data_IF_379270588232
#
_entry.id   IF_379270588232
#
_cell.length_a   1.000
_cell.length_b   1.000
_cell.length_c   1.000
_cell.angle_alpha   90.00
_cell.angle_beta   90.00
_cell.angle_gamma   90.00
#
_symmetry.space_group_name_H-M   'P 1'
#
loop_
_entity.id
_entity.type
_entity.pdbx_description
1 polymer ?
#
# COMPACT_ATOMS: atom_id res chain seq x y z
N UNK A 1 10.61 -11.07 -24.55
CA UNK A 1 9.63 -12.10 -24.31
C UNK A 1 8.32 -12.06 -25.36
N UNK A 2 7.76 -10.98 -25.64
CA UNK A 2 7.00 -10.78 -26.09
C UNK A 2 6.90 -10.24 -27.60
N UNK A 3 8.18 -10.08 -28.30
CA UNK A 3 8.47 -9.97 -29.78
C UNK A 3 9.13 -12.03 -29.49
N UNK A 4 9.29 -12.82 -28.99
CA UNK A 4 9.72 -14.13 -28.98
C UNK A 4 7.69 -14.97 -29.13
N UNK A 5 7.11 -14.35 -28.47
CA UNK A 5 5.74 -14.78 -28.83
C UNK A 5 5.13 -14.41 -30.46
N UNK A 6 5.86 -13.84 -31.03
CA UNK A 6 5.01 -12.82 -32.19
C UNK A 6 4.19 -12.31 -32.15
N UNK A 7 4.26 -11.54 -30.75
CA UNK A 7 3.41 -10.40 -30.61
C UNK A 7 4.50 -9.13 -30.75
N UNK A 8 3.36 -7.99 -31.09
CA UNK A 8 4.02 -6.77 -31.20
C UNK A 8 4.50 -6.07 -30.24
N UNK A 9 5.45 -5.87 -29.06
CA UNK A 9 5.74 -5.10 -28.54
C UNK A 9 5.08 -3.77 -28.32
N UNK A 10 4.84 -2.98 -29.55
CA UNK A 10 3.89 -1.70 -29.66
C UNK A 10 2.53 -1.98 -28.71
N UNK A 11 2.00 -2.85 -29.97
CA UNK A 11 0.22 -3.36 -29.07
C UNK A 11 0.61 -3.45 -27.69
N UNK A 12 1.46 -4.12 -27.30
CA UNK A 12 1.25 -4.76 -25.83
C UNK A 12 1.66 -2.73 -24.98
N UNK A 13 2.37 -2.20 -25.28
CA UNK A 13 2.82 -1.02 -24.48
C UNK A 13 1.62 -0.28 -24.58
N UNK A 14 0.71 -0.48 -25.98
CA UNK A 14 -0.38 0.49 -26.32
C UNK A 14 -1.46 0.64 -25.17
N UNK A 15 -1.62 -0.83 -25.09
CA UNK A 15 -2.68 -1.92 -24.52
C UNK A 15 -2.69 -1.32 -22.50
N UNK A 16 -1.19 -0.98 -22.63
CA UNK A 16 -1.24 -1.04 -21.15
C UNK A 16 -1.91 1.04 -20.79
N UNK A 17 -1.24 1.36 -21.60
CA UNK A 17 -1.87 3.37 -21.93
C UNK A 17 -2.95 3.12 -22.03
N UNK A 18 -3.88 1.93 -23.02
CA UNK A 18 -5.17 2.38 -22.85
C UNK A 18 -5.77 1.74 -21.52
N UNK A 19 -5.30 1.11 -21.36
CA UNK A 19 -5.99 0.02 -19.77
C UNK A 19 -6.39 1.07 -18.52
N UNK A 20 -5.33 2.01 -18.62
CA UNK A 20 -4.83 2.48 -17.56
C UNK A 20 -5.95 4.40 -17.65
N UNK A 21 -5.50 5.21 -18.99
CA UNK A 21 -6.24 6.07 -19.45
C UNK A 21 -7.20 6.00 -20.77
N UNK A 22 -8.09 4.61 -20.97
CA UNK A 22 -8.52 5.13 -22.49
C UNK A 22 -9.99 5.70 -21.54
N UNK A 23 -10.04 5.46 -20.78
CA UNK A 23 -12.01 5.83 -20.51
C UNK A 23 -11.69 6.42 -19.06
N UNK A 24 -12.44 7.41 -18.53
CA UNK A 24 -12.82 8.13 -17.20
C UNK A 24 -12.71 7.19 -16.40
N UNK A 25 -13.46 5.82 -16.41
CA UNK A 25 -13.49 4.88 -15.09
C UNK A 25 -12.39 4.23 -15.15
N UNK A 26 -11.99 3.56 -16.19
CA UNK A 26 -10.38 3.47 -16.18
C UNK A 26 -8.89 4.17 -15.35
N UNK A 27 -9.53 5.69 -15.96
CA UNK A 27 -8.68 6.49 -15.26
C UNK A 27 -8.97 6.27 -13.36
N UNK A 28 -10.00 6.02 -13.35
CA UNK A 28 -10.34 6.40 -11.85
C UNK A 28 -10.28 5.13 -10.87
N UNK A 29 -9.88 3.80 -11.84
CA UNK A 29 -9.63 2.63 -11.13
C UNK A 29 -8.17 2.65 -11.19
N UNK A 30 -7.28 3.43 -11.85
CA UNK A 30 -5.94 3.49 -12.20
C UNK A 30 -5.70 4.69 -10.75
N UNK A 31 -6.75 5.65 -10.67
CA UNK A 31 -6.15 6.46 -9.28
C UNK A 31 -6.35 5.57 -8.03
N UNK A 32 -7.45 4.98 -7.97
CA UNK A 32 -7.85 4.09 -6.48
C UNK A 32 -6.63 3.19 -6.28
N UNK A 33 -6.12 2.49 -7.19
CA UNK A 33 -5.06 1.38 -7.10
C UNK A 33 -4.07 2.16 -7.09
N UNK A 34 -3.52 3.41 -7.31
CA UNK A 34 -2.17 4.36 -6.84
C UNK A 34 -2.16 4.68 -5.88
N UNK A 35 -3.69 5.64 -5.68
CA UNK A 35 -3.47 5.91 -4.28
C UNK A 35 -2.73 5.32 -2.88
N UNK A 36 -3.03 4.15 -2.45
CA UNK A 36 -2.10 3.73 -1.37
C UNK A 36 -0.37 2.92 -1.83
N UNK A 37 -0.51 2.91 -2.80
CA UNK A 37 1.21 2.58 -3.39
C UNK A 37 1.89 4.38 -3.02
N UNK A 38 0.93 5.10 -3.39
CA UNK A 38 1.88 6.55 -3.08
C UNK A 38 1.95 7.09 -1.88
N UNK A 39 0.99 6.72 -0.76
CA UNK A 39 0.65 6.77 0.42
C UNK A 39 2.22 6.38 0.95
N UNK A 40 2.30 5.21 0.60
CA UNK A 40 3.51 4.18 1.24
C UNK A 40 5.04 4.49 0.98
N UNK A 41 4.87 4.68 -0.47
CA UNK A 41 5.87 5.89 -0.73
C UNK A 41 6.62 7.04 -0.07
N UNK A 42 5.20 8.04 0.05
CA UNK A 42 5.69 9.28 1.04
C UNK A 42 6.06 8.90 2.11
N UNK A 43 5.33 7.68 3.15
CA UNK A 43 6.19 6.73 4.05
C UNK A 43 7.92 6.61 4.29
N UNK A 44 8.08 5.68 2.94
CA UNK A 44 9.04 5.12 3.00
C UNK A 44 10.23 6.66 2.81
N UNK A 45 10.13 7.45 2.21
CA UNK A 45 10.62 8.57 1.64
C UNK A 45 10.88 9.23 3.07
N UNK A 46 10.24 9.42 4.16
CA UNK A 46 10.38 9.62 5.22
C UNK A 46 11.10 8.79 6.08
N UNK A 47 11.06 7.53 6.07
CA UNK A 47 11.56 6.37 6.47
C UNK A 47 13.28 6.32 5.94
N UNK A 48 13.55 6.76 5.06
CA UNK A 48 15.16 6.72 4.47
C UNK A 48 15.16 7.96 4.87
N UNK A 49 15.23 9.10 5.05
CA UNK A 49 15.46 10.34 5.47
C UNK A 49 16.22 10.38 6.78
N UNK A 50 15.21 9.35 8.28
CA UNK A 50 15.91 8.51 9.54
C UNK A 50 16.91 7.60 9.10
N UNK A 51 17.34 7.18 7.88
CA UNK A 51 18.48 6.51 7.30
C UNK A 51 17.85 5.01 8.07
N UNK A 52 16.21 4.95 7.61
CA UNK A 52 15.66 3.88 7.97
C UNK A 52 15.42 3.07 6.83
N UNK A 53 15.65 1.65 5.93
CA UNK A 53 15.31 1.18 4.89
C UNK A 53 13.73 0.48 5.92
N UNK A 54 12.59 0.67 4.74
CA UNK A 54 11.30 0.44 4.91
C UNK A 54 11.00 -0.74 4.04
N UNK A 55 11.32 -1.90 3.91
CA UNK A 55 10.68 -2.86 2.68
C UNK A 55 9.68 -3.74 3.23
N UNK A 56 9.53 -3.78 3.92
CA UNK A 56 7.56 -4.12 4.27
C UNK A 56 6.75 -3.34 4.46
N UNK A 57 6.83 -2.52 3.49
CA UNK A 57 5.70 -1.89 3.08
C UNK A 57 4.47 -2.58 2.65
N UNK A 58 4.18 -3.65 1.93
CA UNK A 58 3.21 -3.89 1.62
C UNK A 58 2.74 -5.05 2.48
N UNK A 59 2.91 -5.35 3.73
CA UNK A 59 2.47 -5.54 5.21
C UNK A 59 2.22 -5.07 5.82
N UNK A 60 2.67 -4.03 5.51
CA UNK A 60 1.82 -2.54 6.18
C UNK A 60 0.86 -2.27 5.77
N UNK A 61 0.58 -2.71 4.23
CA UNK A 61 -0.79 -2.28 3.52
C UNK A 61 -1.88 -3.17 4.18
N UNK A 62 -1.83 -4.64 4.19
CA UNK A 62 -2.03 -5.42 4.18
C UNK A 62 -2.32 -5.53 5.53
N UNK A 63 -1.85 -5.70 6.65
CA UNK A 63 -2.20 -5.20 8.15
C UNK A 63 -2.98 -4.21 8.20
N UNK A 64 -2.85 -2.68 7.51
CA UNK A 64 -4.00 -1.78 7.77
C UNK A 64 -4.92 -2.10 7.28
N UNK A 65 -5.58 -2.94 5.73
CA UNK A 65 -6.03 -3.22 5.38
C UNK A 65 -7.47 -4.05 6.11
N UNK A 66 -6.36 -5.26 6.39
CA UNK A 66 -7.63 -6.36 7.87
C UNK A 66 -7.68 -5.24 8.98
N UNK A 67 -7.09 -4.88 9.39
CA UNK A 67 -8.00 -4.17 10.86
C UNK A 67 -8.89 -3.07 10.10
N UNK A 68 -8.86 -2.38 9.32
CA UNK A 68 -10.06 -1.30 8.61
C UNK A 68 -10.84 -2.06 8.68
N UNK A 69 -10.62 -3.29 8.03
CA UNK A 69 -11.65 -4.15 7.51
C UNK A 69 -12.67 -4.64 9.00
N UNK A 70 -11.61 -4.77 9.61
CA UNK A 70 -12.18 -6.01 11.04
C UNK A 70 -12.99 -4.79 11.72
N UNK A 71 -12.55 -3.83 12.02
CA UNK A 71 -13.21 -2.47 12.37
C UNK A 71 -14.74 -2.09 11.48
N UNK A 72 -14.74 -1.94 10.58
CA UNK A 72 -15.77 -1.89 9.68
C UNK A 72 -16.94 -2.93 10.20
N UNK A 73 -16.60 -4.08 10.20
CA UNK A 73 -17.56 -5.46 9.96
C UNK A 73 -17.75 -5.49 11.50
N UNK A 74 -17.25 -4.82 12.18
CA UNK A 74 -17.35 -4.72 13.95
C UNK A 74 -18.77 -3.95 14.43
N UNK A 75 -18.76 -2.65 14.14
CA UNK A 75 -19.32 -1.41 13.93
C UNK A 75 -20.15 -1.24 12.46
N UNK A 76 -20.98 -2.00 11.93
CA UNK A 76 -21.97 -1.81 10.18
C UNK A 76 -22.95 -0.66 10.70
N UNK A 77 -23.71 -0.92 11.67
CA UNK A 77 -24.55 0.19 12.06
C UNK A 77 -23.96 1.95 12.61
N UNK A 78 -22.98 2.31 12.35
CA UNK A 78 -22.09 3.09 12.36
C UNK A 78 -22.78 4.51 11.23
N UNK A 79 -22.85 5.73 11.60
CA UNK A 79 -23.17 6.47 10.44
C UNK A 79 -21.98 6.78 9.93
N UNK A 80 -21.83 6.19 8.26
CA UNK A 80 -20.66 7.03 7.36
C UNK A 80 -19.98 7.82 7.45
N UNK A 81 -20.27 9.13 8.12
CA UNK A 81 -19.27 9.83 8.53
C UNK A 81 -18.81 10.06 9.42
N UNK A 82 -18.95 9.35 11.03
CA UNK A 82 -17.95 8.55 11.42
C UNK A 82 -16.93 7.20 10.99
N UNK A 83 -17.67 5.94 10.65
CA UNK A 83 -17.12 5.18 10.06
C UNK A 83 -15.97 5.24 9.52
N UNK A 84 -15.72 5.91 8.46
CA UNK A 84 -14.69 6.57 7.46
C UNK A 84 -13.55 7.25 8.21
N UNK A 85 -13.54 8.13 9.20
CA UNK A 85 -12.31 8.65 10.01
C UNK A 85 -12.11 7.46 11.08
N UNK A 86 -12.99 6.26 11.21
CA UNK A 86 -12.54 5.16 12.55
C UNK A 86 -11.59 4.31 11.98
N UNK A 87 -12.35 4.12 10.27
CA UNK A 87 -11.20 3.06 9.89
C UNK A 87 -9.93 3.38 9.44
N UNK A 88 -10.04 4.78 8.58
CA UNK A 88 -8.90 5.19 8.16
C UNK A 88 -7.52 4.99 9.82
N UNK A 89 -8.34 5.61 10.98
CA UNK A 89 -7.12 5.67 12.29
C UNK A 89 -7.19 4.25 12.66
N UNK A 90 -7.91 3.08 12.24
CA UNK A 90 -7.68 1.57 12.65
C UNK A 90 -7.04 1.19 11.81
N UNK A 91 -6.62 1.57 10.38
CA UNK A 91 -5.85 1.34 9.24
C UNK A 91 -4.03 2.07 9.09
N UNK A 92 -4.61 3.28 9.98
CA UNK A 92 -3.07 3.78 10.25
C UNK A 92 -2.52 2.64 11.47
N UNK A 93 -3.23 2.19 12.68
CA UNK A 93 -2.83 1.53 13.57
C UNK A 93 -2.35 0.17 13.13
N UNK A 94 -3.20 -1.00 12.28
CA UNK A 94 -2.60 -1.74 11.87
C UNK A 94 -1.49 -1.68 11.41
N UNK A 95 -1.33 -0.88 10.16
CA UNK A 95 -0.13 -0.95 9.19
C UNK A 95 0.60 0.07 10.23
N UNK A 96 0.83 0.76 11.40
CA UNK A 96 1.50 1.19 12.26
C UNK A 96 2.67 -0.13 13.02
N UNK A 97 1.75 -0.79 13.67
CA UNK A 97 1.97 -2.28 14.55
C UNK A 97 2.37 -3.14 13.77
N UNK A 98 2.48 -3.23 12.29
CA UNK A 98 3.29 -3.89 11.40
C UNK A 98 5.07 -3.66 11.23
N UNK A 99 4.69 -2.13 11.21
CA UNK A 99 5.95 -1.53 10.57
C UNK A 99 6.70 -1.56 12.44
N UNK A 100 6.45 -1.36 13.53
CA UNK A 100 6.93 -1.06 14.46
C UNK A 100 7.85 -2.65 14.80
N UNK A 101 7.29 -3.69 14.51
CA UNK A 101 8.11 -4.85 14.92
C UNK A 101 9.57 -4.33 14.16
N UNK A 102 9.81 -4.92 13.07
CA UNK A 102 11.09 -4.57 12.60
C UNK A 102 11.69 -2.96 13.18
N UNK A 103 11.48 -1.76 13.38
CA UNK A 103 11.43 -1.01 13.92
C UNK A 103 11.94 -1.08 15.33
N UNK A 104 11.02 -1.82 16.36
CA UNK A 104 11.54 -2.61 17.59
C UNK A 104 12.85 -3.15 17.56
N UNK A 105 12.99 -4.24 16.38
CA UNK A 105 13.81 -5.08 16.13
C UNK A 105 15.53 -4.45 15.81
N UNK A 106 15.11 -3.70 14.74
CA UNK A 106 16.51 -2.35 14.71
C UNK A 106 16.83 -2.06 15.99
N UNK A 107 16.13 -0.44 16.81
CA UNK A 107 16.27 -0.08 18.28
C UNK A 107 16.63 -0.81 19.12
N UNK A 108 16.61 -2.12 19.57
CA UNK A 108 16.80 -2.78 20.48
C UNK A 108 17.74 -3.82 20.35
N UNK A 109 17.67 -4.58 19.14
CA UNK A 109 18.72 -5.73 18.91
C UNK A 109 19.63 -5.83 17.81
N UNK A 110 19.56 -4.30 17.09
CA UNK A 110 20.74 -3.91 16.40
C UNK A 110 20.56 -5.31 15.10
N UNK A 111 19.34 -5.41 15.05
CA UNK A 111 19.23 -5.89 13.56
C UNK A 111 19.40 -5.32 12.60
N UNK A 112 19.97 -6.26 10.90
CA UNK A 112 19.64 -5.56 10.07
C UNK A 112 18.03 -5.66 9.52
N UNK A 113 17.44 -3.99 8.89
CA UNK A 113 16.69 -3.74 9.05
C UNK A 113 16.05 -4.57 7.62
N UNK A 114 16.85 -4.77 6.72
CA UNK A 114 16.19 -5.79 5.29
C UNK A 114 15.93 -7.05 5.40
N UNK A 115 16.81 -7.26 6.00
CA UNK A 115 16.42 -8.68 6.92
C UNK A 115 15.25 -9.30 7.47
N UNK A 116 14.69 -8.03 8.56
CA UNK A 116 13.89 -8.55 9.12
C UNK A 116 12.23 -7.63 9.27
N UNK A 117 12.12 -7.22 7.73
CA UNK A 117 10.91 -6.55 7.59
C UNK A 117 10.36 -7.30 6.60
#
# INVERSE_FOLDING_TARGET
MILALGENPISGASAIIEGAFGSGDRVAVTAVRATPLLLVGIGITIAFRASVINIGGEGQIIAGALLSTAVALAIPDTPRALLLPIVMIAGMIGGGIWGAIPGALKAYASVNEILST
#
